data_IF_554080423643
#
_entry.id   IF_554080423643
#
_cell.length_a   1.000
_cell.length_b   1.000
_cell.length_c   1.000
_cell.angle_alpha   90.00
_cell.angle_beta   90.00
_cell.angle_gamma   90.00
#
_symmetry.space_group_name_H-M   'P 1'
#
loop_
_entity.id
_entity.type
_entity.pdbx_description
1 polymer ?
#
# COMPACT_ATOMS: atom_id res chain seq x y z
N UNK A 1 17.61 -9.94 -8.39
CA UNK A 1 17.10 -9.73 -6.95
C UNK A 1 15.76 -8.97 -7.57
N UNK A 2 15.26 -8.78 -7.25
CA UNK A 2 13.51 -8.10 -7.54
C UNK A 2 14.46 -6.54 -6.78
N UNK A 3 14.64 -5.20 -7.20
CA UNK A 3 14.50 -4.15 -6.51
C UNK A 3 13.07 -3.73 -5.96
N UNK A 4 12.82 -4.16 -4.64
CA UNK A 4 11.67 -3.87 -4.08
C UNK A 4 11.22 -2.22 -3.73
N UNK A 5 10.49 -1.79 -4.31
CA UNK A 5 10.12 -0.12 -3.72
C UNK A 5 9.53 -0.56 -2.15
N UNK A 6 9.92 0.80 -1.67
CA UNK A 6 9.34 1.01 -0.06
C UNK A 6 7.82 2.01 -0.49
N UNK A 7 7.38 1.86 0.52
CA UNK A 7 6.18 2.45 0.40
C UNK A 7 5.90 2.94 2.42
N UNK A 8 6.47 4.71 2.27
CA UNK A 8 6.08 4.84 4.15
C UNK A 8 4.69 5.02 3.93
N UNK A 9 3.91 4.52 4.61
CA UNK A 9 3.07 4.63 5.32
C UNK A 9 2.52 5.51 6.18
N UNK A 10 1.81 6.24 6.05
CA UNK A 10 1.99 7.83 7.16
C UNK A 10 0.69 7.91 8.17
N UNK A 11 0.60 7.81 9.11
CA UNK A 11 -0.74 7.92 10.06
C UNK A 11 -1.41 9.54 10.53
N UNK A 12 -2.24 9.91 9.69
CA UNK A 12 -2.69 11.13 10.40
C UNK A 12 -4.29 11.14 10.69
N UNK A 13 -4.35 9.54 11.01
CA UNK A 13 -5.37 9.49 11.84
C UNK A 13 -5.12 10.49 13.43
N UNK A 14 -5.92 10.78 14.40
CA UNK A 14 -5.96 11.34 15.71
C UNK A 14 -5.65 9.80 16.57
N UNK A 15 -5.75 8.59 16.35
CA UNK A 15 -5.80 7.48 17.00
C UNK A 15 -4.80 6.52 16.41
N UNK A 16 -4.13 5.43 16.91
CA UNK A 16 -3.74 4.40 16.27
C UNK A 16 -4.09 4.07 15.33
N UNK A 17 -3.64 3.46 14.25
CA UNK A 17 -3.66 2.07 13.49
C UNK A 17 -3.16 1.10 13.33
N UNK A 18 -4.19 -0.18 13.14
CA UNK A 18 -3.22 -1.45 12.89
C UNK A 18 -3.66 -1.89 10.87
N UNK A 19 -2.55 -2.01 10.17
CA UNK A 19 -2.60 -2.50 8.84
C UNK A 19 -2.64 -3.62 8.26
N UNK A 20 -3.16 -4.26 7.56
CA UNK A 20 -3.29 -5.59 6.92
C UNK A 20 -2.74 -5.06 5.31
N UNK A 21 -2.71 -6.39 4.41
CA UNK A 21 -2.86 -6.39 3.10
C UNK A 21 -4.23 -7.07 3.09
N UNK A 22 -5.00 -6.72 2.11
CA UNK A 22 -5.98 -7.25 2.12
C UNK A 22 -5.89 -8.94 0.95
N UNK A 23 -6.97 -9.93 1.36
CA UNK A 23 -6.69 -10.92 0.38
C UNK A 23 -7.23 -11.01 -0.72
N UNK A 24 -8.23 -10.59 -0.97
CA UNK A 24 -9.09 -10.01 -1.94
C UNK A 24 -9.15 -9.38 -3.25
N UNK A 25 -8.75 -8.68 -3.08
CA UNK A 25 -7.76 -7.86 -4.31
C UNK A 25 -6.65 -7.26 -4.16
N UNK A 26 -6.12 -8.33 -4.41
CA UNK A 26 -4.47 -8.60 -4.90
C UNK A 26 -4.02 -9.26 -5.91
N UNK A 27 -3.08 -8.57 -7.02
CA UNK A 27 -2.43 -9.17 -7.69
C UNK A 27 -1.03 -8.76 -8.27
N UNK A 28 -0.45 -9.40 -9.21
CA UNK A 28 0.71 -9.61 -9.81
C UNK A 28 1.84 -8.54 -9.05
N UNK A 29 1.99 -9.16 -7.31
CA UNK A 29 3.00 -8.68 -6.36
C UNK A 29 4.12 -10.18 -6.22
N UNK A 30 4.95 -9.47 -6.02
CA UNK A 30 5.65 -10.58 -5.18
C UNK A 30 6.07 -9.75 -3.97
N UNK A 31 5.97 -8.99 -3.28
CA UNK A 31 5.30 -8.59 -2.46
C UNK A 31 4.56 -7.39 -2.40
N UNK A 32 3.60 -6.75 -1.84
CA UNK A 32 3.61 -7.61 -0.23
C UNK A 32 2.42 -8.98 -0.58
N UNK A 33 2.84 -9.81 0.17
CA UNK A 33 1.86 -11.04 0.62
C UNK A 33 -0.06 -10.97 1.00
N UNK A 34 -0.92 -11.58 0.34
CA UNK A 34 -1.79 -11.03 0.77
C UNK A 34 -1.92 -11.79 2.10
N UNK A 35 -3.14 -11.25 3.24
CA UNK A 35 -3.31 -11.09 4.46
C UNK A 35 -2.23 -10.97 5.26
N UNK A 36 -0.77 -10.58 4.64
CA UNK A 36 0.42 -10.26 5.51
C UNK A 36 -0.05 -8.69 6.52
N UNK A 37 0.52 -9.16 7.79
CA UNK A 37 -0.12 -7.92 8.62
C UNK A 37 1.29 -6.95 8.27
N UNK A 38 0.84 -5.39 8.31
CA UNK A 38 2.06 -4.96 8.06
C UNK A 38 2.77 -4.50 9.27
N UNK A 39 2.03 -3.93 10.47
CA UNK A 39 1.90 -3.29 11.65
C UNK A 39 1.27 -2.52 12.32
N UNK A 40 1.12 -1.92 13.31
CA UNK A 40 0.50 -0.43 14.03
C UNK A 40 1.36 0.22 13.80
N UNK A 41 0.56 1.26 13.85
CA UNK A 41 0.93 2.89 13.91
C UNK A 41 0.40 3.48 14.44
N UNK A 42 1.13 4.40 15.45
CA UNK A 42 0.92 5.63 16.63
C UNK A 42 0.43 6.91 15.37
N UNK A 43 -0.60 7.90 16.10
CA UNK A 43 -0.83 9.20 15.11
C UNK A 43 0.60 9.64 14.97
N UNK A 44 0.27 9.95 13.81
CA UNK A 44 1.92 11.27 13.33
C UNK A 44 2.91 9.82 13.07
N UNK A 45 2.74 8.66 13.07
CA UNK A 45 3.62 7.96 12.93
C UNK A 45 4.01 7.05 11.71
N UNK A 46 5.26 6.57 11.17
CA UNK A 46 5.36 5.87 10.13
C UNK A 46 6.02 4.65 9.85
N UNK A 47 5.42 3.86 8.80
CA UNK A 47 5.70 2.09 8.81
C UNK A 47 6.18 2.13 7.51
N UNK A 48 7.09 1.27 7.12
CA UNK A 48 7.48 0.99 5.93
C UNK A 48 6.76 -0.30 5.86
N UNK A 49 6.42 -0.36 4.52
CA UNK A 49 6.10 -1.72 3.58
C UNK A 49 6.70 -1.76 2.25
N UNK A 50 7.38 -3.10 1.68
CA UNK A 50 7.65 -3.19 0.81
C UNK A 50 6.79 -3.82 -0.35
N UNK A 51 6.86 -2.82 -1.36
CA UNK A 51 5.93 -4.10 -2.75
C UNK A 51 7.04 -4.06 -3.98
N UNK A 52 7.15 -5.34 -4.90
CA UNK A 52 7.34 -5.19 -5.63
C UNK A 52 6.39 -6.01 -6.77
N UNK A 53 6.46 -5.83 -7.74
CA UNK A 53 5.69 -6.34 -8.98
C UNK A 53 6.03 -8.03 -9.42
N UNK A 54 5.42 -8.39 -9.86
CA UNK A 54 5.83 -9.64 -10.69
C UNK A 54 5.81 -9.96 -11.74
N UNK A 55 6.94 -10.19 -12.53
CA UNK A 55 7.00 -10.13 -13.80
C UNK A 55 6.99 -11.74 -13.95
N UNK A 56 6.34 -12.00 -15.32
CA UNK A 56 6.29 -13.03 -16.13
C UNK A 56 4.53 -13.88 -15.55
N UNK A 57 4.95 -15.13 -16.02
CA UNK A 57 3.54 -16.03 -15.54
C UNK A 57 2.31 -15.39 -15.48
N UNK A 58 1.91 -14.42 -17.05
CA UNK A 58 0.43 -13.94 -17.07
C UNK A 58 0.31 -12.25 -15.83
N UNK A 59 1.34 -11.92 -15.72
CA UNK A 59 1.31 -10.64 -15.28
C UNK A 59 2.60 -9.63 -16.06
N UNK A 60 2.76 -9.89 -17.33
CA UNK A 60 3.46 -9.31 -18.18
C UNK A 60 2.34 -7.90 -18.73
N UNK A 61 2.74 -6.97 -18.50
CA UNK A 61 2.15 -5.96 -19.22
C UNK A 61 0.54 -5.31 -17.87
N UNK A 62 0.15 -6.29 -16.70
CA UNK A 62 -0.41 -5.68 -16.09
C UNK A 62 0.35 -4.95 -14.82
N UNK A 63 -0.68 -4.06 -14.07
CA UNK A 63 -0.26 -3.32 -13.01
C UNK A 63 -0.38 -4.59 -11.68
N UNK A 64 0.63 -4.40 -10.77
CA UNK A 64 0.36 -4.74 -9.34
C UNK A 64 -0.43 -3.88 -8.66
N UNK A 65 -1.42 -4.77 -7.78
CA UNK A 65 -2.87 -4.40 -7.13
C UNK A 65 -2.43 -4.97 -5.50
N UNK A 66 -2.83 -3.92 -4.74
CA UNK A 66 -3.04 -4.78 -3.26
C UNK A 66 -4.03 -3.54 -2.43
N UNK A 67 -4.80 -4.44 -1.84
CA UNK A 67 -5.46 -3.55 -0.45
C UNK A 67 -4.99 -3.46 0.69
N UNK A 68 -4.98 -1.89 1.20
CA UNK A 68 -4.77 -2.03 2.67
C UNK A 68 -5.88 -2.21 3.16
N UNK A 69 -5.87 -3.07 4.23
CA UNK A 69 -7.17 -2.53 5.36
C UNK A 69 -6.48 -2.03 6.44
N UNK A 70 -6.93 -0.55 6.98
CA UNK A 70 -6.65 0.02 7.81
C UNK A 70 -7.74 0.09 9.21
N UNK A 71 -7.59 -0.61 10.26
CA UNK A 71 -8.41 -1.21 11.12
C UNK A 71 -9.56 -1.94 11.06
N UNK A 72 -10.40 -2.76 11.46
CA UNK A 72 -11.12 -3.45 10.94
C UNK A 72 -12.84 -2.58 10.22
N UNK A 73 -12.49 -2.37 8.63
CA UNK A 73 -13.45 -2.07 7.82
C UNK A 73 -13.49 -0.66 6.84
N UNK A 74 -12.03 -0.29 7.36
CA UNK A 74 -11.55 0.99 6.16
C UNK A 74 -10.43 -0.14 4.95
N UNK A 75 -10.80 0.38 4.13
CA UNK A 75 -9.86 -0.06 3.09
C UNK A 75 -8.99 0.98 1.58
N UNK A 76 -8.24 0.99 1.72
CA UNK A 76 -7.12 1.54 0.35
C UNK A 76 -6.65 0.74 -0.45
N UNK A 77 -7.28 1.35 -1.82
CA UNK A 77 -6.78 0.36 -2.77
C UNK A 77 -5.85 0.99 -3.68
N UNK A 78 -4.52 -0.01 -3.88
CA UNK A 78 -3.07 0.24 -4.31
C UNK A 78 -2.65 -0.48 -5.45
N UNK A 79 -2.69 0.72 -6.82
CA UNK A 79 -1.88 -0.13 -7.93
C UNK A 79 -0.52 0.57 -8.10
N UNK A 80 -0.11 -0.37 -8.99
CA UNK A 80 1.38 0.23 -9.22
C UNK A 80 1.89 -0.24 -10.57
N UNK A 81 2.95 0.01 -11.31
CA UNK A 81 2.98 -0.15 -12.99
C UNK A 81 4.88 -1.30 -12.39
N UNK A 82 4.83 -1.20 -13.75
CA UNK A 82 6.50 -1.93 -13.98
C UNK A 82 7.46 -1.67 -13.30
N UNK A 83 7.70 0.21 -12.97
CA UNK A 83 8.82 0.63 -12.61
C UNK A 83 8.21 0.97 -11.23
N UNK A 84 7.08 0.87 -10.28
CA UNK A 84 6.78 0.88 -9.16
C UNK A 84 6.12 2.04 -8.89
N UNK A 85 6.22 2.81 -10.22
CA UNK A 85 4.82 3.84 -9.93
C UNK A 85 3.72 3.96 -9.29
N UNK A 86 3.52 4.66 -8.05
CA UNK A 86 1.99 4.32 -7.92
C UNK A 86 1.39 4.89 -8.67
N UNK A 87 0.05 4.73 -8.79
CA UNK A 87 -1.34 5.03 -8.97
C UNK A 87 -2.02 6.08 -8.44
N UNK A 88 -2.90 6.86 -8.37
CA UNK A 88 -4.16 7.36 -6.71
C UNK A 88 -4.67 6.61 -6.19
N UNK A 89 -4.75 6.56 -5.02
CA UNK A 89 -5.31 5.48 -4.26
C UNK A 89 -6.58 5.79 -4.51
N UNK A 90 -8.09 5.10 -4.05
CA UNK A 90 -9.12 4.89 -4.02
C UNK A 90 -9.23 4.57 -2.39
N UNK A 91 -10.25 4.95 -1.20
CA UNK A 91 -10.19 4.33 -0.26
C UNK A 91 -12.02 4.31 -0.17
N UNK A 92 -11.73 3.45 0.91
CA UNK A 92 -13.77 3.47 1.21
C UNK A 92 -14.03 4.94 2.51
N UNK A 93 -15.42 4.25 2.49
CA UNK A 93 -15.60 5.70 3.49
C UNK A 93 -15.42 5.77 4.73
N UNK A 94 -14.86 7.02 5.46
CA UNK A 94 -14.60 7.05 6.88
C UNK A 94 -12.73 7.11 6.41
N UNK A 95 -12.05 6.83 5.56
CA UNK A 95 -10.69 7.38 5.46
C UNK A 95 -10.43 8.22 3.78
N UNK A 96 -9.51 8.81 3.93
CA UNK A 96 -8.83 9.23 2.79
C UNK A 96 -7.38 9.00 2.60
N UNK A 97 -6.89 8.48 1.50
CA UNK A 97 -5.68 8.46 0.94
C UNK A 97 -5.31 9.31 -0.05
N UNK A 98 -4.07 9.82 0.34
CA UNK A 98 -3.18 10.62 -1.01
C UNK A 98 -1.71 9.80 -1.41
N UNK A 99 -0.92 9.84 -2.14
CA UNK A 99 0.06 9.19 -2.38
C UNK A 99 1.08 10.20 -2.88
N UNK A 100 2.25 10.08 -2.54
CA UNK A 100 3.22 11.04 -3.28
C UNK A 100 4.46 10.44 -3.26
N UNK A 101 5.62 10.74 -4.72
CA UNK A 101 6.93 10.04 -4.44
C UNK A 101 7.65 10.56 -3.75
N UNK A 102 8.48 9.94 -3.22
CA UNK A 102 9.71 9.92 -2.35
C UNK A 102 11.16 10.01 -2.94
N UNK A 103 11.99 10.35 -2.36
CA UNK A 103 13.53 10.16 -2.78
C UNK A 103 14.06 8.83 -3.52
N UNK A 104 14.44 8.70 -4.15
CA UNK A 104 14.91 6.86 -4.86
C UNK A 104 13.39 6.15 -4.96
N UNK A 105 13.24 4.64 -4.67
CA UNK A 105 12.77 3.79 -4.96
C UNK A 105 11.91 3.94 -3.93
N UNK A 106 11.11 5.15 -3.78
CA UNK A 106 9.98 5.39 -2.24
C UNK A 106 8.69 6.24 -2.66
N UNK A 107 7.95 5.79 -2.14
CA UNK A 107 6.53 6.76 -2.26
C UNK A 107 6.06 7.17 -0.60
N UNK A 108 5.41 7.92 -0.79
CA UNK A 108 4.59 8.78 0.76
C UNK A 108 2.66 7.91 0.73
N UNK A 109 2.34 7.18 1.64
CA UNK A 109 1.26 6.69 1.67
C UNK A 109 1.01 7.66 2.66
N UNK A 110 -0.54 8.85 2.37
CA UNK A 110 -0.91 9.65 3.71
C UNK A 110 -2.34 9.06 3.62
N UNK A 111 -2.53 8.52 5.19
CA UNK A 111 -3.63 8.18 5.38
C UNK A 111 -4.44 8.55 6.87
N UNK A 112 -5.68 8.81 6.41
CA UNK A 112 -6.32 10.06 6.87
C UNK A 112 -7.99 9.75 7.10
N UNK A 113 -9.12 10.59 8.57
CA UNK A 113 -10.52 10.46 8.39
C UNK A 113 -10.71 11.06 7.41
N UNK A 114 -11.58 10.59 6.49
CA UNK A 114 -12.59 10.90 5.47
C UNK A 114 -14.08 11.80 5.89
#
# INVERSE_FOLDING_TARGET
MATGNTLHIINHFEYPITLYVGGDDWNCCDAPLPNQKVGYVQPQGVIDLGYCRKDGHGCNGRQGQFQLEINSGMTVDLNFDADGNMAEPSATSGCQAAVSPGPGSTYNLIVYAG
#
